data_IF_126794647175
#
_entry.id   IF_126794647175
#
_cell.length_a   1.000
_cell.length_b   1.000
_cell.length_c   1.000
_cell.angle_alpha   90.00
_cell.angle_beta   90.00
_cell.angle_gamma   90.00
#
_symmetry.space_group_name_H-M   'P 1'
#
loop_
_entity.id
_entity.type
_entity.pdbx_description
1 polymer ?
#
# COMPACT_ATOMS: atom_id res chain seq x y z
N UNK A 1 -3.09 -13.83 2.48
CA UNK A 1 -4.77 -13.66 2.11
C UNK A 1 -5.15 -13.08 1.12
N UNK A 2 -5.68 -13.30 0.42
CA UNK A 2 -6.87 -11.62 -0.39
C UNK A 2 -7.60 -11.39 0.17
N UNK A 3 -7.98 -9.78 0.17
CA UNK A 3 -9.37 -9.66 0.97
C UNK A 3 -10.26 -10.15 -0.07
N UNK A 4 -11.70 -10.86 0.91
CA UNK A 4 -12.90 -11.48 0.38
C UNK A 4 -13.26 -10.06 -0.83
N UNK A 5 -13.04 -9.96 -1.92
CA UNK A 5 -13.89 -9.76 -2.79
C UNK A 5 -12.83 -8.67 -3.92
N UNK A 6 -11.81 -7.92 -3.03
CA UNK A 6 -11.13 -6.57 -3.79
C UNK A 6 -9.77 -7.38 -3.33
N UNK A 7 -8.67 -6.80 -4.84
CA UNK A 7 -7.33 -6.99 -4.69
C UNK A 7 -7.06 -5.80 -3.51
N UNK A 8 -5.74 -5.97 -3.36
CA UNK A 8 -5.35 -4.73 -2.15
C UNK A 8 -5.09 -3.42 -3.21
N UNK A 9 -4.62 -3.42 -4.79
CA UNK A 9 -4.68 -2.40 -5.82
C UNK A 9 -5.82 -1.61 -5.83
N UNK A 10 -6.83 -2.90 -6.30
CA UNK A 10 -8.54 -2.23 -6.53
C UNK A 10 -9.10 -1.33 -5.74
N UNK A 11 -8.51 -1.53 -4.23
CA UNK A 11 -8.72 -0.77 -2.91
C UNK A 11 -7.98 0.37 -3.10
N UNK A 12 -6.86 0.37 -3.65
CA UNK A 12 -6.03 1.82 -3.86
C UNK A 12 -6.92 2.34 -5.16
N UNK A 13 -7.19 2.33 -6.11
CA UNK A 13 -7.65 2.42 -7.18
C UNK A 13 -9.27 3.33 -6.88
N UNK A 14 -10.03 2.42 -5.63
CA UNK A 14 -10.91 3.23 -5.19
C UNK A 14 -10.99 4.70 -4.46
N UNK A 15 -9.82 4.27 -3.40
CA UNK A 15 -9.45 5.72 -2.34
C UNK A 15 -8.97 6.01 -3.42
N UNK A 16 -8.15 6.44 -4.42
CA UNK A 16 -7.84 7.53 -5.13
C UNK A 16 -8.62 8.23 -6.02
N UNK A 17 -10.10 7.44 -6.71
CA UNK A 17 -11.00 8.36 -7.28
C UNK A 17 -11.66 8.45 -5.93
N UNK A 18 -11.88 8.42 -4.69
CA UNK A 18 -12.61 9.15 -3.67
C UNK A 18 -11.86 10.54 -3.42
N UNK A 19 -10.42 10.13 -3.07
CA UNK A 19 -9.82 11.59 -2.92
C UNK A 19 -8.53 10.76 -2.96
N UNK A 20 -7.53 11.89 -3.69
CA UNK A 20 -6.14 11.85 -4.24
C UNK A 20 -5.10 12.20 -3.84
N UNK A 21 -5.40 12.89 -2.39
CA UNK A 21 -4.75 13.83 -1.28
C UNK A 21 -4.79 12.76 -0.39
N UNK A 22 -5.08 11.63 -0.33
CA UNK A 22 -5.10 10.73 1.12
C UNK A 22 -4.00 9.87 0.61
N UNK A 23 -2.67 10.09 1.57
CA UNK A 23 -1.61 9.03 1.31
C UNK A 23 -2.07 7.63 1.62
N UNK A 24 -2.28 6.77 1.20
CA UNK A 24 -2.68 5.26 1.34
C UNK A 24 -0.93 4.41 0.83
N UNK A 25 -0.66 3.83 1.83
CA UNK A 25 0.48 3.16 2.00
C UNK A 25 0.13 1.41 1.89
N UNK A 26 0.33 0.85 0.97
CA UNK A 26 0.20 -0.66 0.49
C UNK A 26 0.92 -1.74 1.60
N UNK A 27 0.28 -3.19 2.43
CA UNK A 27 1.18 -3.49 3.10
C UNK A 27 0.83 -4.66 2.60
N UNK A 28 1.80 -5.24 2.41
CA UNK A 28 1.97 -6.74 1.29
C UNK A 28 3.09 -7.85 2.14
N UNK A 29 2.62 -9.10 1.75
CA UNK A 29 3.23 -10.01 2.47
C UNK A 29 3.49 -11.38 0.63
N UNK A 30 4.56 -11.90 1.08
CA UNK A 30 5.25 -12.41 -0.16
C UNK A 30 6.23 -11.27 -0.93
N UNK A 31 7.42 -10.97 -0.87
CA UNK A 31 7.65 -9.74 -1.78
C UNK A 31 7.77 -10.05 -3.30
N UNK A 32 6.83 -9.62 -3.63
CA UNK A 32 5.93 -9.28 -4.90
C UNK A 32 6.64 -7.92 -5.23
N UNK A 33 7.51 -7.74 -5.65
CA UNK A 33 8.46 -6.05 -6.45
C UNK A 33 7.18 -5.76 -7.52
N UNK A 34 7.16 -6.46 -8.50
CA UNK A 34 6.19 -6.09 -8.94
C UNK A 34 4.74 -5.45 -8.89
N UNK A 35 3.90 -6.44 -7.93
CA UNK A 35 3.11 -5.86 -7.07
C UNK A 35 3.24 -4.00 -6.44
N UNK A 36 4.47 -4.08 -5.92
CA UNK A 36 5.41 -3.39 -5.30
C UNK A 36 5.24 -1.78 -6.13
N UNK A 37 6.10 -2.24 -7.41
CA UNK A 37 6.30 -1.07 -8.28
C UNK A 37 4.92 -0.46 -9.12
N UNK A 38 3.56 -1.59 -9.42
CA UNK A 38 2.41 -1.32 -9.46
C UNK A 38 1.68 -0.81 -8.83
N UNK A 39 1.88 -0.51 -7.62
CA UNK A 39 1.15 0.35 -6.50
C UNK A 39 1.43 1.57 -6.28
N UNK A 40 3.06 1.84 -6.52
CA UNK A 40 3.40 3.06 -6.95
C UNK A 40 3.39 3.74 -8.03
N UNK A 41 3.25 2.99 -9.34
CA UNK A 41 2.38 3.55 -10.68
C UNK A 41 1.09 4.08 -10.32
N UNK A 42 0.13 3.90 -9.59
CA UNK A 42 -1.01 3.46 -9.46
C UNK A 42 -1.59 4.56 -8.17
N UNK A 43 -0.16 5.27 -7.53
CA UNK A 43 -0.70 6.46 -6.55
C UNK A 43 -0.44 6.13 -4.85
N UNK A 44 -0.11 5.17 -5.04
CA UNK A 44 0.16 4.51 -3.72
C UNK A 44 1.35 5.43 -2.86
N UNK A 45 1.54 5.80 -2.30
CA UNK A 45 2.46 6.20 -1.30
C UNK A 45 3.80 6.34 -0.90
N UNK A 46 3.12 4.66 -0.11
CA UNK A 46 4.74 3.93 -0.09
C UNK A 46 4.40 2.59 0.07
N UNK A 47 5.37 1.18 0.18
CA UNK A 47 4.35 -0.27 0.60
C UNK A 47 5.25 -0.14 1.38
N UNK A 48 4.70 -1.50 2.18
CA UNK A 48 5.57 -2.12 3.52
C UNK A 48 5.59 -4.05 3.21
N UNK A 49 6.78 -4.04 3.03
CA UNK A 49 6.45 -5.44 2.96
C UNK A 49 6.63 -6.63 4.60
N UNK A 50 5.52 -7.68 4.60
CA UNK A 50 5.39 -8.11 6.02
C UNK A 50 6.64 -9.89 5.67
N UNK A 51 7.24 -9.73 7.27
CA UNK A 51 7.23 -9.46 8.12
C UNK A 51 7.68 -7.56 8.42
N UNK A 52 6.83 -6.85 9.05
CA UNK A 52 7.64 -5.57 9.12
C UNK A 52 7.60 -5.08 10.53
N UNK A 53 8.77 -4.67 10.96
CA UNK A 53 8.46 -3.98 12.59
C UNK A 53 7.80 -2.77 12.91
N UNK A 54 7.30 -2.38 14.22
CA UNK A 54 6.26 -1.50 14.47
C UNK A 54 7.18 -0.01 14.49
N UNK A 55 8.78 -0.38 14.36
CA UNK A 55 9.73 0.95 14.32
C UNK A 55 9.30 1.53 12.88
N UNK A 56 9.73 0.40 11.98
CA UNK A 56 9.61 1.17 10.08
C UNK A 56 8.10 1.17 10.31
N UNK A 57 7.11 0.94 10.68
CA UNK A 57 6.01 1.12 10.15
C UNK A 57 5.97 2.59 10.84
N UNK A 58 6.18 3.31 12.33
CA UNK A 58 6.21 3.85 12.84
C UNK A 58 6.65 5.37 11.92
N UNK A 59 7.93 5.08 11.16
CA UNK A 59 8.80 6.18 10.41
C UNK A 59 7.82 6.48 9.21
N UNK A 60 7.44 5.30 8.34
CA UNK A 60 6.33 5.90 7.65
C UNK A 60 5.22 6.57 7.72
N UNK A 61 4.71 6.12 8.69
CA UNK A 61 3.47 7.01 9.07
C UNK A 61 4.29 8.52 9.55
N UNK A 62 5.09 8.62 9.91
CA UNK A 62 5.57 10.01 10.47
C UNK A 62 6.32 10.65 9.32
N UNK A 63 6.41 10.27 8.16
CA UNK A 63 6.70 11.16 6.84
C UNK A 63 5.61 11.37 5.77
N UNK A 64 4.74 10.83 5.77
CA UNK A 64 3.26 11.01 5.11
C UNK A 64 2.42 12.06 5.91
#
# INVERSE_FOLDING_TARGET
MRLPGLSGLDLLQHVIEIDAEIPVILITGHGDVEMAVEAMRNGAWDFIEKPCSSEKLLDIIARA
#
